data_IF_787303610719
#
_entry.id   IF_787303610719
#
_cell.length_a   1.000
_cell.length_b   1.000
_cell.length_c   1.000
_cell.angle_alpha   90.00
_cell.angle_beta   90.00
_cell.angle_gamma   90.00
#
_symmetry.space_group_name_H-M   'P 1'
#
loop_
_entity.id
_entity.type
_entity.pdbx_description
1 polymer ?
#
# COMPACT_ATOMS: atom_id res chain seq x y z
N UNK A 1 -25.72 2.40 -6.75
CA UNK A 1 -26.39 2.58 -5.38
C UNK A 1 -25.39 1.29 -4.81
N UNK A 2 -24.22 2.01 -3.95
CA UNK A 2 -23.85 0.81 -2.61
C UNK A 2 -25.05 0.61 -1.74
N UNK A 3 -25.12 -0.89 -1.83
CA UNK A 3 -27.26 -1.45 -0.79
C UNK A 3 -25.85 -1.43 0.23
N UNK A 4 -25.88 -1.01 1.40
CA UNK A 4 -25.48 -1.39 2.45
C UNK A 4 -25.57 -2.74 3.02
N UNK A 5 -25.43 -4.09 2.69
CA UNK A 5 -25.54 -5.14 3.56
C UNK A 5 -24.97 -5.17 4.27
N UNK A 6 -25.50 -6.73 5.23
CA UNK A 6 -24.61 -6.58 6.25
C UNK A 6 -24.07 -7.74 6.41
N UNK A 7 -22.80 -8.17 7.22
CA UNK A 7 -22.07 -8.80 6.94
C UNK A 7 -22.04 -10.52 6.80
N UNK A 8 -23.26 -10.81 7.28
CA UNK A 8 -23.94 -12.02 7.07
C UNK A 8 -24.66 -12.15 5.50
N UNK A 9 -25.45 -10.93 5.20
CA UNK A 9 -25.96 -11.03 3.86
C UNK A 9 -24.94 -10.85 2.66
N UNK A 10 -23.97 -10.55 2.97
CA UNK A 10 -22.71 -10.51 1.96
C UNK A 10 -22.26 -11.61 2.21
N UNK A 11 -22.03 -12.50 2.83
CA UNK A 11 -21.48 -14.02 3.16
C UNK A 11 -22.46 -14.61 1.93
N UNK A 12 -23.82 -14.58 2.55
CA UNK A 12 -24.84 -15.84 1.60
C UNK A 12 -25.05 -15.26 0.23
N UNK A 13 -24.81 -13.45 -0.06
CA UNK A 13 -24.76 -13.14 -1.54
C UNK A 13 -23.40 -13.79 -2.21
N UNK A 14 -22.28 -13.85 -1.68
CA UNK A 14 -21.20 -14.30 -2.81
C UNK A 14 -20.58 -15.60 -2.24
N UNK A 15 -21.76 -16.29 -1.61
CA UNK A 15 -21.81 -17.41 -2.01
C UNK A 15 -22.39 -18.34 -3.24
N UNK A 16 -23.02 -17.64 -3.64
CA UNK A 16 -23.72 -18.18 -4.96
C UNK A 16 -22.76 -17.76 -6.36
N UNK A 17 -22.17 -18.95 -7.04
CA UNK A 17 -21.14 -18.89 -8.02
C UNK A 17 -21.11 -17.45 -8.67
N UNK A 18 -22.57 -16.82 -9.25
CA UNK A 18 -22.97 -15.89 -10.09
C UNK A 18 -22.56 -14.29 -10.07
N UNK A 19 -22.38 -14.63 -8.18
CA UNK A 19 -21.77 -13.39 -7.42
C UNK A 19 -20.29 -13.17 -7.65
N UNK A 20 -19.96 -13.90 -7.95
CA UNK A 20 -18.12 -14.26 -7.95
C UNK A 20 -18.08 -13.68 -9.37
N UNK A 21 -18.10 -12.39 -9.84
CA UNK A 21 -17.82 -12.09 -11.24
C UNK A 21 -16.96 -10.89 -10.98
N UNK A 22 -15.63 -10.57 -10.86
CA UNK A 22 -15.06 -9.12 -11.12
C UNK A 22 -15.54 -8.34 -11.59
N UNK A 23 -15.62 -6.86 -10.46
CA UNK A 23 -16.12 -6.07 -10.69
C UNK A 23 -14.93 -4.90 -11.33
N UNK A 24 -15.14 -4.31 -12.63
CA UNK A 24 -14.27 -4.13 -13.58
C UNK A 24 -13.38 -4.16 -14.35
N UNK A 25 -12.80 -3.17 -15.29
CA UNK A 25 -11.88 -4.13 -16.00
C UNK A 25 -10.23 -4.59 -15.15
N UNK A 26 -10.02 -5.79 -15.84
CA UNK A 26 -8.78 -6.41 -15.36
C UNK A 26 -7.43 -5.38 -15.13
N UNK A 27 -7.59 -4.98 -13.66
CA UNK A 27 -6.10 -4.09 -13.68
C UNK A 27 -4.94 -5.21 -13.62
N UNK A 28 -3.79 -4.10 -13.96
CA UNK A 28 -2.68 -4.83 -13.88
C UNK A 28 -1.99 -5.14 -12.56
N UNK A 29 -1.70 -6.29 -11.46
CA UNK A 29 -0.59 -6.06 -10.56
C UNK A 29 0.30 -5.08 -10.77
N UNK A 30 0.47 -4.22 -9.47
CA UNK A 30 2.00 -3.56 -9.65
C UNK A 30 2.84 -4.24 -9.51
N UNK A 31 3.73 -4.27 -10.37
CA UNK A 31 5.47 -5.15 -10.55
C UNK A 31 5.76 -5.70 -8.59
N UNK A 32 5.58 -6.71 -8.50
CA UNK A 32 6.80 -7.26 -7.46
C UNK A 32 8.49 -6.42 -7.45
N UNK A 33 8.40 -5.57 -6.32
CA UNK A 33 9.03 -5.00 -5.61
C UNK A 33 10.65 -5.79 -6.11
N UNK A 34 11.56 -5.81 -6.49
CA UNK A 34 13.32 -5.88 -6.23
C UNK A 34 13.27 -6.77 -4.82
N UNK A 35 14.20 -7.37 -4.60
CA UNK A 35 14.84 -8.23 -3.81
C UNK A 35 14.85 -6.97 -2.85
N UNK A 36 14.90 -6.89 -1.55
CA UNK A 36 15.31 -5.83 -0.28
C UNK A 36 16.53 -5.72 -0.44
N UNK A 37 16.68 -4.27 -0.14
CA UNK A 37 18.35 -4.32 -0.18
C UNK A 37 18.77 -3.76 1.66
N UNK A 38 19.76 -4.19 1.96
CA UNK A 38 19.61 -3.99 3.54
C UNK A 38 20.34 -2.45 3.69
N UNK A 39 20.24 -1.14 4.11
CA UNK A 39 20.59 0.08 4.33
C UNK A 39 20.83 0.15 6.00
N UNK A 40 21.96 0.94 6.20
CA UNK A 40 22.24 0.86 7.75
C UNK A 40 21.95 2.56 8.44
N UNK A 41 21.36 2.97 9.07
CA UNK A 41 21.23 4.14 9.59
C UNK A 41 21.55 4.15 11.28
N UNK A 42 22.65 4.83 11.52
CA UNK A 42 22.12 5.73 13.04
C UNK A 42 21.01 5.74 13.56
N UNK A 43 21.10 5.08 14.90
CA UNK A 43 19.34 4.77 15.61
C UNK A 43 18.81 5.68 15.75
N UNK A 44 19.11 7.31 15.67
CA UNK A 44 18.92 8.73 15.81
C UNK A 44 18.23 8.77 14.85
N UNK A 45 18.51 8.61 13.36
CA UNK A 45 18.02 8.45 12.13
C UNK A 45 16.91 7.29 11.81
N UNK A 46 17.13 6.52 12.23
CA UNK A 46 16.36 5.17 12.24
C UNK A 46 15.09 5.75 12.89
N UNK A 47 14.82 6.18 14.00
CA UNK A 47 13.72 6.81 15.10
C UNK A 47 13.22 7.56 14.35
N UNK A 48 13.81 9.04 14.00
CA UNK A 48 13.18 10.14 13.61
C UNK A 48 12.20 9.35 11.97
N UNK A 49 12.89 8.24 11.25
CA UNK A 49 12.44 7.93 10.06
C UNK A 49 10.76 7.11 10.59
N UNK A 50 11.11 6.11 11.50
CA UNK A 50 9.60 5.97 12.60
C UNK A 50 8.28 6.58 12.71
N UNK A 51 9.34 7.79 13.34
CA UNK A 51 8.18 8.77 13.84
C UNK A 51 7.04 9.60 12.53
N UNK A 52 7.91 9.72 12.05
CA UNK A 52 7.51 10.61 10.65
C UNK A 52 7.03 9.08 9.63
N UNK A 53 6.99 7.88 9.28
CA UNK A 53 6.04 6.92 8.70
C UNK A 53 4.72 6.91 9.58
N UNK A 54 4.95 6.74 11.04
CA UNK A 54 3.56 6.64 11.84
C UNK A 54 2.75 7.94 11.43
N UNK A 55 3.57 9.16 11.46
CA UNK A 55 2.66 10.78 11.31
C UNK A 55 1.60 10.64 10.20
N UNK A 56 2.38 9.94 8.86
CA UNK A 56 2.15 9.76 7.72
C UNK A 56 1.20 8.45 7.19
N UNK A 57 0.64 7.89 8.48
CA UNK A 57 -0.06 6.74 8.43
C UNK A 57 0.80 5.44 7.83
N UNK A 58 1.66 5.27 7.89
CA UNK A 58 2.48 4.01 6.41
C UNK A 58 3.70 3.45 7.21
N UNK A 59 3.77 2.43 6.34
CA UNK A 59 5.39 1.73 6.94
C UNK A 59 5.97 2.31 7.04
N UNK A 60 7.53 2.14 7.46
CA UNK A 60 8.47 2.90 7.38
C UNK A 60 9.26 2.66 6.28
N UNK A 61 9.06 1.06 5.54
CA UNK A 61 9.50 0.68 4.25
C UNK A 61 8.86 1.75 3.13
N UNK A 62 7.52 1.66 2.94
CA UNK A 62 6.59 2.49 2.10
C UNK A 62 7.20 3.87 2.21
N UNK A 63 7.42 4.58 3.65
CA UNK A 63 7.76 5.94 3.81
C UNK A 63 9.21 6.24 2.83
N UNK A 64 9.89 5.39 3.36
CA UNK A 64 11.43 6.06 2.80
C UNK A 64 11.47 5.66 1.20
N UNK A 65 10.46 4.85 0.40
CA UNK A 65 10.89 4.65 -0.77
C UNK A 65 9.90 6.03 -1.47
N UNK A 66 8.81 6.55 -0.95
CA UNK A 66 8.31 7.71 -1.22
C UNK A 66 9.31 8.79 -1.05
N UNK A 67 10.13 8.82 0.10
CA UNK A 67 10.87 9.81 0.11
C UNK A 67 12.28 9.89 -0.68
N UNK A 68 12.55 9.11 -1.16
CA UNK A 68 13.57 8.54 -2.21
C UNK A 68 12.87 8.68 -3.70
N UNK A 69 12.08 8.93 -3.52
CA UNK A 69 11.28 8.88 -5.11
C UNK A 69 10.75 10.27 -4.97
N UNK A 70 10.90 11.13 -4.31
CA UNK A 70 10.65 12.87 -4.26
C UNK A 70 12.03 12.78 -4.54
N UNK A 71 12.81 12.74 -3.87
CA UNK A 71 14.29 13.74 -3.85
C UNK A 71 14.78 13.18 -5.36
N UNK A 72 14.77 12.33 -5.47
CA UNK A 72 14.59 12.27 -6.99
C UNK A 72 14.50 13.24 -7.89
N UNK A 73 12.98 13.20 -7.88
CA UNK A 73 12.06 13.81 -8.86
C UNK A 73 12.94 15.62 -8.61
N UNK A 74 12.84 16.15 -7.00
CA UNK A 74 13.44 17.33 -6.94
C UNK A 74 14.51 17.29 -7.67
N UNK A 75 15.76 16.66 -7.69
CA UNK A 75 17.05 16.65 -8.09
C UNK A 75 16.91 16.44 -9.97
N UNK A 76 15.77 16.03 -10.49
CA UNK A 76 16.02 16.09 -11.80
C UNK A 76 15.14 17.32 -12.52
N UNK A 77 14.59 18.66 -11.84
CA UNK A 77 14.12 19.74 -12.03
C UNK A 77 15.54 21.17 -12.04
#
# INVERSE_FOLDING_TARGET
>A
MNTKMTPDEEFEFYAKPENQVPTGPAVRRRKRLSEPVPVRFPDDLLQRVREKAEADDRSVSSWIRRAVEHELDRNAS
#
